data_IF_495271500258
#
_entry.id   IF_495271500258
#
_cell.length_a   1.000
_cell.length_b   1.000
_cell.length_c   1.000
_cell.angle_alpha   90.00
_cell.angle_beta   90.00
_cell.angle_gamma   90.00
#
_symmetry.space_group_name_H-M   'P 1'
#
loop_
_entity.id
_entity.type
_entity.pdbx_description
1 polymer ?
#
# COMPACT_ATOMS: atom_id res chain seq x y z
N UNK A 1 36.17 -33.19 11.27
CA UNK A 1 35.01 -32.65 11.15
C UNK A 1 34.45 -31.37 11.80
N UNK A 2 35.17 -30.88 12.63
CA UNK A 2 35.19 -29.95 13.63
C UNK A 2 35.37 -28.66 12.62
N UNK A 3 36.22 -28.41 11.37
CA UNK A 3 36.55 -27.02 10.60
C UNK A 3 34.98 -26.98 9.71
N UNK A 4 34.18 -27.70 9.42
CA UNK A 4 32.96 -27.65 8.59
C UNK A 4 32.12 -27.14 9.64
N UNK A 5 31.76 -27.88 10.66
CA UNK A 5 31.15 -27.41 11.87
C UNK A 5 31.21 -25.51 12.37
N UNK A 6 32.83 -25.70 12.48
CA UNK A 6 32.87 -23.82 12.52
C UNK A 6 32.94 -22.84 11.13
N UNK A 7 32.98 -23.26 9.91
CA UNK A 7 32.52 -23.00 9.23
C UNK A 7 30.56 -22.44 8.89
N UNK A 8 29.99 -23.69 9.29
CA UNK A 8 28.55 -23.32 8.84
C UNK A 8 28.15 -22.72 10.23
N UNK A 9 28.56 -22.48 11.31
CA UNK A 9 28.46 -21.68 12.22
C UNK A 9 28.64 -20.08 12.31
N UNK A 10 29.66 -19.86 11.89
CA UNK A 10 30.26 -18.67 10.65
C UNK A 10 29.55 -18.24 9.93
N UNK A 11 29.12 -18.72 9.19
CA UNK A 11 27.76 -18.64 8.12
C UNK A 11 26.33 -18.59 8.38
N UNK A 12 26.23 -19.18 9.51
CA UNK A 12 24.74 -18.63 10.04
C UNK A 12 25.03 -17.11 10.97
N UNK A 13 25.79 -17.39 11.72
CA UNK A 13 25.97 -15.70 12.30
C UNK A 13 26.09 -14.82 11.49
N UNK A 14 26.69 -15.11 10.33
CA UNK A 14 26.81 -13.57 9.45
C UNK A 14 25.37 -13.75 8.42
N UNK A 15 24.82 -14.35 8.45
CA UNK A 15 23.27 -14.04 8.15
C UNK A 15 22.53 -13.64 8.94
N UNK A 16 22.43 -14.08 10.34
CA UNK A 16 21.88 -13.21 11.18
C UNK A 16 22.13 -11.66 11.16
N UNK A 17 23.76 -11.18 11.17
CA UNK A 17 23.84 -10.33 10.87
C UNK A 17 23.73 -9.49 10.02
N UNK A 18 23.64 -10.28 8.81
CA UNK A 18 22.79 -9.35 7.35
C UNK A 18 21.67 -8.96 7.60
N UNK A 19 20.74 -10.40 8.13
CA UNK A 19 18.89 -9.64 8.54
C UNK A 19 19.26 -9.03 9.30
N UNK A 20 19.80 -8.66 10.55
CA UNK A 20 19.84 -7.33 11.42
C UNK A 20 20.24 -6.07 10.40
N UNK A 21 20.48 -6.12 9.51
CA UNK A 21 21.32 -5.15 8.66
C UNK A 21 20.02 -4.04 7.70
N UNK A 22 19.22 -5.49 7.21
CA UNK A 22 17.95 -4.97 6.48
C UNK A 22 17.07 -4.53 7.71
N UNK A 23 16.93 -5.43 9.01
CA UNK A 23 15.89 -4.85 9.33
C UNK A 23 15.80 -3.46 9.90
N UNK A 24 17.45 -2.64 9.97
CA UNK A 24 18.05 -1.78 10.80
C UNK A 24 17.56 -0.57 9.13
N UNK A 25 17.31 -0.88 7.93
CA UNK A 25 16.79 0.02 7.15
C UNK A 25 15.26 0.22 6.50
N UNK A 26 14.01 -1.19 7.53
CA UNK A 26 13.30 -0.73 7.49
C UNK A 26 12.52 0.28 8.78
N UNK A 27 13.59 0.01 9.65
CA UNK A 27 13.05 1.15 10.72
C UNK A 27 12.96 2.44 10.43
N UNK A 28 13.55 2.68 9.24
CA UNK A 28 13.41 4.68 8.61
C UNK A 28 12.24 4.60 7.93
N UNK A 29 11.33 3.50 7.70
CA UNK A 29 10.43 3.51 7.03
C UNK A 29 9.16 3.36 8.51
N UNK A 30 9.22 3.14 9.52
CA UNK A 30 8.42 3.47 10.54
C UNK A 30 8.20 5.34 10.98
N UNK A 31 6.79 5.02 10.94
CA UNK A 31 6.21 6.25 10.99
C UNK A 31 5.60 7.24 9.53
N UNK A 32 6.63 6.40 8.51
CA UNK A 32 6.44 7.05 7.28
C UNK A 32 4.73 6.61 6.83
N UNK A 33 4.47 7.24 5.70
CA UNK A 33 3.32 6.56 4.52
C UNK A 33 3.82 5.88 3.64
N UNK A 34 3.35 4.58 3.21
CA UNK A 34 3.79 3.98 2.02
C UNK A 34 2.12 3.77 1.33
N UNK A 35 2.52 3.01 -0.15
CA UNK A 35 1.41 2.56 -0.71
C UNK A 35 2.13 1.50 -1.23
N UNK A 36 0.56 0.43 -0.81
CA UNK A 36 0.97 -0.97 -1.22
C UNK A 36 -0.42 -1.23 -2.22
N UNK A 37 -0.56 -2.53 -3.18
CA UNK A 37 -1.65 -2.73 -4.16
C UNK A 37 -2.43 -2.94 -3.08
N UNK A 38 -4.00 -2.44 -3.21
CA UNK A 38 -5.08 -2.51 -2.46
C UNK A 38 -5.90 -1.44 -2.49
N UNK A 39 -7.49 -1.71 -2.25
CA UNK A 39 -8.67 -1.07 -2.18
C UNK A 39 -8.48 -0.12 -0.94
N UNK A 40 -8.23 -0.25 0.25
CA UNK A 40 -8.23 0.12 1.54
C UNK A 40 -8.24 1.56 1.64
N UNK A 41 -9.41 2.42 1.35
CA UNK A 41 -9.32 4.09 1.78
C UNK A 41 -8.67 3.94 3.51
N UNK A 42 -8.10 5.25 3.69
CA UNK A 42 -7.41 5.70 4.35
C UNK A 42 -7.88 6.97 5.11
N UNK A 43 -8.97 7.02 6.19
CA UNK A 43 -9.27 8.10 6.57
C UNK A 43 -8.76 8.88 7.64
N UNK A 44 -8.62 9.73 7.57
CA UNK A 44 -7.83 11.07 8.32
C UNK A 44 -8.80 12.47 8.72
N UNK A 45 -8.86 13.22 9.96
CA UNK A 45 -9.57 13.89 9.95
C UNK A 45 -10.43 14.50 8.58
N UNK A 46 -11.25 13.73 8.58
CA UNK A 46 -12.70 13.97 7.37
C UNK A 46 -12.27 13.69 5.79
N UNK A 47 -10.99 13.25 6.04
CA UNK A 47 -10.10 13.42 4.03
C UNK A 47 -9.85 11.71 4.28
N UNK A 48 -10.54 11.14 3.34
CA UNK A 48 -9.93 9.70 2.51
C UNK A 48 -8.94 10.22 1.63
N UNK A 49 -8.25 8.82 1.48
CA UNK A 49 -7.13 8.97 0.66
C UNK A 49 -6.85 7.85 -0.13
N UNK A 50 -6.24 7.73 -0.99
CA UNK A 50 -5.78 6.58 -1.52
C UNK A 50 -5.09 6.57 -3.35
N UNK A 51 -4.56 5.95 -3.72
CA UNK A 51 -4.04 5.83 -5.05
C UNK A 51 -4.48 4.89 -5.99
N UNK A 52 -3.49 5.21 -7.23
CA UNK A 52 -4.05 4.20 -8.43
C UNK A 52 -3.25 4.67 -9.51
N UNK A 53 -2.37 3.39 -10.48
CA UNK A 53 -1.61 3.11 -11.28
C UNK A 53 -2.36 3.14 -12.64
N UNK A 54 -2.22 3.78 -13.34
CA UNK A 54 -2.85 3.51 -14.85
C UNK A 54 -1.37 2.89 -15.90
N UNK A 55 -1.66 1.82 -16.86
CA UNK A 55 -0.52 1.46 -17.56
C UNK A 55 -0.42 2.64 -18.46
N UNK A 56 -1.53 3.43 -19.11
CA UNK A 56 -1.44 4.45 -20.47
C UNK A 56 -3.00 5.05 -20.13
N UNK A 57 -2.48 6.55 -20.80
CA UNK A 57 -3.21 7.61 -20.50
C UNK A 57 -5.07 7.42 -20.54
N UNK A 58 -5.32 7.61 -19.25
CA UNK A 58 -7.40 7.20 -19.71
C UNK A 58 -7.90 8.77 -20.15
N UNK A 59 -9.08 9.44 -20.54
CA UNK A 59 -9.62 10.27 -20.67
C UNK A 59 -10.64 10.55 -20.09
N UNK A 60 -11.04 9.45 -19.01
CA UNK A 60 -11.43 9.54 -17.77
C UNK A 60 -11.19 8.58 -17.02
N UNK A 61 -11.27 9.16 -15.43
CA UNK A 61 -10.83 8.27 -14.23
C UNK A 61 -12.24 8.42 -13.07
N UNK A 62 -12.79 7.32 -12.31
CA UNK A 62 -13.74 7.72 -11.56
C UNK A 62 -13.37 6.48 -10.39
N UNK A 63 -13.14 7.44 -9.20
CA UNK A 63 -13.00 6.80 -7.60
C UNK A 63 -15.09 6.54 -6.98
N UNK A 64 -15.02 4.91 -7.16
CA UNK A 64 -16.20 4.79 -6.20
C UNK A 64 -15.51 4.61 -5.10
N UNK A 65 -16.00 5.26 -3.65
CA UNK A 65 -16.04 5.00 -2.39
C UNK A 65 -17.40 3.78 -2.42
N UNK A 66 -17.07 2.51 -1.62
CA UNK A 66 -17.92 1.72 -1.00
C UNK A 66 -17.60 1.45 0.32
N UNK A 67 -18.93 0.68 0.64
CA UNK A 67 -18.16 0.23 2.03
C UNK A 67 -18.01 -1.28 2.04
N UNK A 68 -17.80 -1.69 3.13
CA UNK A 68 -17.60 -3.25 2.79
C UNK A 68 -18.73 -4.67 2.24
N UNK A 69 -19.52 -4.14 2.39
CA UNK A 69 -20.68 -4.74 1.68
C UNK A 69 -20.77 -3.94 0.17
N UNK A 70 -20.09 -3.12 -0.52
CA UNK A 70 -19.88 -2.88 -1.59
C UNK A 70 -21.37 -1.91 -2.37
N UNK A 71 -21.83 -1.47 -0.92
CA UNK A 71 -22.67 -0.27 -1.25
C UNK A 71 -21.91 1.19 -1.91
N UNK A 72 -22.11 1.47 -2.54
CA UNK A 72 -21.50 3.24 -3.15
C UNK A 72 -22.06 4.31 -2.36
N UNK A 73 -20.92 4.84 -1.95
CA UNK A 73 -21.02 5.91 -0.42
C UNK A 73 -21.08 6.99 -1.24
N UNK A 74 -19.79 7.47 -1.90
CA UNK A 74 -19.81 8.02 -3.10
C UNK A 74 -19.06 8.30 -4.55
N UNK A 75 -18.70 9.00 -5.33
CA UNK A 75 -18.15 8.93 -6.44
C UNK A 75 -17.49 9.89 -6.87
N UNK A 76 -16.22 10.12 -7.21
CA UNK A 76 -15.49 11.40 -7.60
C UNK A 76 -14.88 11.07 -8.90
N UNK A 77 -15.27 11.95 -9.45
CA UNK A 77 -14.85 12.39 -11.02
C UNK A 77 -13.48 12.82 -11.01
N UNK A 78 -12.28 12.30 -11.66
CA UNK A 78 -10.91 12.78 -11.45
C UNK A 78 -10.73 12.94 -12.93
N UNK A 79 -11.90 12.99 -13.98
CA UNK A 79 -11.39 13.75 -15.59
C UNK A 79 -9.99 12.81 -15.99
N UNK A 80 -9.33 13.19 -17.14
CA UNK A 80 -8.46 13.04 -17.41
C UNK A 80 -7.50 12.38 -16.83
N UNK A 81 -6.63 11.48 -17.06
CA UNK A 81 -5.10 11.27 -16.24
C UNK A 81 -4.55 10.41 -16.85
N UNK A 82 -2.87 10.98 -17.00
CA UNK A 82 -1.84 9.91 -17.77
C UNK A 82 -1.90 8.94 -17.53
N UNK A 83 -0.53 8.18 -18.21
CA UNK A 83 -0.18 6.37 -17.60
C UNK A 83 1.01 7.23 -16.40
N UNK A 84 1.06 6.14 -15.52
CA UNK A 84 1.66 6.32 -14.07
C UNK A 84 0.74 6.85 -13.00
N UNK A 85 1.08 6.44 -11.89
CA UNK A 85 0.70 6.63 -10.92
C UNK A 85 0.14 8.31 -10.18
N UNK A 86 -1.05 8.00 -9.30
CA UNK A 86 -2.12 8.93 -9.14
C UNK A 86 -2.60 8.86 -7.82
N UNK A 87 -2.83 9.92 -6.92
CA UNK A 87 -3.46 10.33 -6.13
C UNK A 87 -4.75 10.50 -5.84
N UNK A 88 -5.48 10.28 -5.27
CA UNK A 88 -6.75 11.01 -4.87
C UNK A 88 -7.62 11.26 -3.38
N UNK A 89 -7.97 12.44 -3.23
CA UNK A 89 -8.45 12.28 -1.79
C UNK A 89 -10.06 12.36 -2.12
N UNK A 90 -10.74 12.21 -0.92
CA UNK A 90 -12.11 11.84 -0.70
C UNK A 90 -12.75 13.20 0.49
N UNK A 91 -13.64 14.16 0.39
CA UNK A 91 -14.23 14.44 1.36
C UNK A 91 -15.21 13.93 2.10
N UNK A 92 -14.73 12.98 3.31
CA UNK A 92 -15.48 12.19 4.22
C UNK A 92 -16.38 12.94 5.01
N UNK A 93 -16.52 14.20 5.25
CA UNK A 93 -16.94 15.29 5.86
C UNK A 93 -18.59 15.00 6.31
N UNK A 94 -19.45 14.42 5.41
CA UNK A 94 -21.10 14.24 5.37
C UNK A 94 -21.08 12.55 5.61
N UNK A 95 -20.11 11.65 5.74
CA UNK A 95 -19.79 10.49 5.87
C UNK A 95 -20.00 9.96 7.84
N UNK A 96 -20.80 9.18 7.64
CA UNK A 96 -21.43 8.85 9.30
C UNK A 96 -20.73 7.56 9.81
N UNK A 97 -21.18 6.79 8.40
CA UNK A 97 -20.61 5.69 8.79
C UNK A 97 -18.94 5.20 9.75
N UNK A 98 -18.81 3.86 9.64
CA UNK A 98 -17.61 3.39 10.28
C UNK A 98 -16.77 3.68 9.05
N UNK A 99 -15.47 4.26 8.97
CA UNK A 99 -14.53 4.43 8.22
C UNK A 99 -13.40 3.40 7.77
N UNK A 100 -13.27 2.56 8.84
CA UNK A 100 -12.04 1.29 9.08
C UNK A 100 -12.45 0.28 8.09
N UNK A 101 -13.39 -0.11 7.83
CA UNK A 101 -13.90 -1.28 6.62
C UNK A 101 -14.16 -0.54 5.05
N UNK A 102 -14.04 0.87 4.72
CA UNK A 102 -14.09 1.47 3.08
C UNK A 102 -13.18 0.78 2.69
N UNK A 103 -13.61 0.75 0.99
CA UNK A 103 -13.05 0.38 0.34
C UNK A 103 -13.14 1.68 -0.88
N UNK A 104 -11.93 1.66 -2.13
CA UNK A 104 -12.58 2.25 -3.23
C UNK A 104 -12.44 1.18 -4.48
N UNK A 105 -13.08 1.51 -5.34
CA UNK A 105 -12.65 1.15 -7.12
C UNK A 105 -12.63 2.28 -7.93
N UNK A 106 -11.49 1.76 -8.49
CA UNK A 106 -11.33 2.45 -9.70
C UNK A 106 -11.76 2.39 -11.33
N UNK A 107 -12.56 2.81 -11.84
CA UNK A 107 -13.08 2.64 -13.09
C UNK A 107 -11.94 3.80 -14.20
N UNK A 108 -10.88 3.48 -14.93
CA UNK A 108 -10.22 4.06 -16.19
C UNK A 108 -11.38 3.82 -17.57
N UNK A 109 -11.24 5.10 -18.43
CA UNK A 109 -11.79 4.46 -19.62
C UNK A 109 -10.44 5.10 -20.59
N UNK A 110 -10.36 4.80 -22.02
CA UNK A 110 -9.58 5.79 -22.83
C UNK A 110 -10.66 5.70 -24.26
N UNK A 111 -11.71 6.90 -24.04
CA UNK A 111 -12.65 6.93 -25.39
C UNK A 111 -14.18 5.86 -24.64
N UNK A 112 -14.14 4.58 -25.38
CA UNK A 112 -14.86 3.76 -24.77
C UNK A 112 -14.79 2.55 -24.17
N UNK A 113 -12.86 2.45 -24.46
CA UNK A 113 -12.90 1.35 -24.34
C UNK A 113 -11.98 1.24 -22.21
N UNK A 114 -12.15 0.53 -22.00
CA UNK A 114 -11.92 0.32 -20.12
C UNK A 114 -10.59 0.11 -20.50
N UNK A 115 -9.45 0.61 -19.69
CA UNK A 115 -8.64 0.27 -18.70
C UNK A 115 -8.43 -0.64 -17.49
N UNK A 116 -7.25 -1.41 -17.66
CA UNK A 116 -6.91 -1.57 -16.16
C UNK A 116 -6.44 -0.94 -15.62
N UNK A 117 -6.76 -0.96 -14.36
CA UNK A 117 -5.70 -0.40 -13.29
C UNK A 117 -5.29 -1.13 -12.18
N UNK A 118 -4.63 -0.45 -11.22
CA UNK A 118 -3.92 -1.28 -9.80
C UNK A 118 -4.09 -0.26 -8.69
N UNK A 119 -5.50 -0.35 -7.90
CA UNK A 119 -5.33 0.59 -6.65
C UNK A 119 -4.25 -0.04 -5.90
N UNK A 120 -3.97 1.23 -4.95
CA UNK A 120 -2.65 2.05 -4.34
C UNK A 120 -2.86 2.20 -3.15
N UNK A 121 -3.39 1.28 -1.55
CA UNK A 121 -3.67 1.84 -0.23
C UNK A 121 -2.77 2.61 0.33
N UNK A 122 -3.22 3.74 1.26
CA UNK A 122 -2.53 4.25 1.58
C UNK A 122 -2.34 3.83 3.01
N UNK A 123 -0.93 3.50 3.70
CA UNK A 123 -0.93 3.32 5.02
C UNK A 123 0.53 3.30 5.64
N UNK A 124 0.34 4.01 7.21
CA UNK A 124 1.61 3.99 7.85
C UNK A 124 1.77 3.23 8.56
N UNK A 125 3.47 3.11 7.94
CA UNK A 125 4.30 1.66 8.63
C UNK A 125 4.17 2.19 10.10
N UNK A 126 4.48 0.82 11.08
CA UNK A 126 4.06 1.06 12.38
C UNK A 126 5.19 0.23 13.17
N UNK A 127 5.37 -0.93 12.28
CA UNK A 127 6.43 -1.74 12.83
C UNK A 127 7.51 -2.13 12.03
N UNK A 128 8.79 -2.92 12.02
CA UNK A 128 9.68 -3.25 11.31
C UNK A 128 10.18 -4.48 11.73
N UNK A 129 10.65 -5.78 10.70
CA UNK A 129 11.29 -6.26 11.57
C UNK A 129 11.61 -7.78 10.68
N UNK A 130 12.38 -9.05 10.79
CA UNK A 130 12.81 -9.82 9.86
C UNK A 130 12.11 -11.11 10.34
N UNK A 131 10.83 -12.07 9.28
CA UNK A 131 10.54 -13.03 9.14
C UNK A 131 11.05 -14.03 8.07
N UNK A 132 11.67 -15.13 8.19
CA UNK A 132 12.60 -15.88 7.81
C UNK A 132 13.84 -15.05 6.59
N UNK A 133 14.29 -14.38 7.24
CA UNK A 133 15.18 -13.56 6.33
C UNK A 133 14.83 -12.43 5.45
N UNK A 134 13.59 -12.10 5.55
CA UNK A 134 13.07 -10.93 4.39
C UNK A 134 12.43 -9.90 6.09
N UNK A 135 12.71 -8.84 5.19
CA UNK A 135 12.00 -7.58 5.79
C UNK A 135 10.36 -7.07 5.65
N UNK A 136 10.25 -7.67 6.79
CA UNK A 136 8.65 -7.38 6.87
C UNK A 136 7.48 -6.07 8.09
N UNK A 137 6.76 -5.29 7.27
CA UNK A 137 6.52 -4.66 7.72
C UNK A 137 5.15 -4.34 8.43
N UNK A 138 4.72 -3.98 9.35
CA UNK A 138 3.29 -3.76 9.81
C UNK A 138 3.11 -2.51 9.63
N UNK A 139 1.50 -2.57 9.13
CA UNK A 139 0.82 -1.39 8.50
C UNK A 139 -0.05 -1.28 9.60
N UNK A 140 -0.84 0.41 10.22
CA UNK A 140 -1.54 0.72 10.99
C UNK A 140 -3.36 0.22 10.66
N UNK A 141 -3.42 0.06 9.65
CA UNK A 141 -4.48 -1.48 8.90
C UNK A 141 -4.52 -2.81 9.55
N UNK A 142 -3.24 -2.77 9.92
CA UNK A 142 -3.14 -3.88 10.76
C UNK A 142 -2.72 -5.20 9.57
N UNK A 143 -1.92 -4.93 8.37
CA UNK A 143 -1.46 -6.19 7.96
C UNK A 143 0.18 -6.16 7.87
N UNK A 144 0.51 -7.05 7.61
CA UNK A 144 2.22 -7.26 7.94
C UNK A 144 2.43 -7.50 6.22
N UNK A 145 3.51 -6.95 5.71
CA UNK A 145 3.58 -7.07 3.96
C UNK A 145 5.15 -6.97 3.77
N UNK A 146 5.77 -7.76 2.89
CA UNK A 146 7.39 -7.74 2.49
C UNK A 146 7.64 -6.00 2.17
N UNK A 147 9.15 -5.95 2.59
CA UNK A 147 9.42 -4.87 1.98
C UNK A 147 9.05 -4.09 0.40
N UNK A 148 9.27 -5.71 -0.50
CA UNK A 148 8.89 -5.83 -1.63
C UNK A 148 7.84 -5.26 -2.27
N UNK A 149 6.81 -5.16 -1.42
CA UNK A 149 5.12 -4.74 -1.40
C UNK A 149 4.77 -3.51 -1.65
N UNK A 150 6.18 -3.09 -1.29
CA UNK A 150 5.64 -1.46 -1.47
C UNK A 150 5.96 -0.84 -2.78
N UNK A 151 4.60 -0.33 -3.20
CA UNK A 151 4.65 0.59 -4.74
C UNK A 151 5.60 2.02 -4.37
N UNK A 152 4.96 2.69 -3.58
CA UNK A 152 5.84 3.99 -3.52
C UNK A 152 5.46 4.54 -1.76
N UNK A 153 6.99 5.71 -1.31
CA UNK A 153 6.86 6.14 -0.21
C UNK A 153 6.32 7.30 -0.54
N UNK A 154 5.38 7.84 0.74
CA UNK A 154 5.34 9.08 0.46
C UNK A 154 5.18 9.94 1.63
#
# INVERSE_FOLDING_TARGET
VTGIQQLNQTMQSMSEQFNSLQVMQGTTLIGRNVMTEGSTIAVADKVGKGGFELPSAATNVKIEVTTAGGQVVDTIDLGAKGAGRHTFEWDASKYTGATDALQFRVSAVNGSAKLSSTPLALSKVTAAGAEDGQLMLTLANGKSISYSQIKALV
#
